data_IF_961827998843
#
_entry.id   IF_961827998843
#
_cell.length_a   1.000
_cell.length_b   1.000
_cell.length_c   1.000
_cell.angle_alpha   90.00
_cell.angle_beta   90.00
_cell.angle_gamma   90.00
#
_symmetry.space_group_name_H-M   'P 1'
#
loop_
_entity.id
_entity.type
_entity.pdbx_description
1 polymer ?
#
# COMPACT_ATOMS: atom_id res chain seq x y z
N UNK A 1 -10.31 -27.44 -0.94
CA UNK A 1 -8.66 -26.97 -1.39
C UNK A 1 -8.59 -26.42 0.39
N UNK A 2 -7.43 -26.22 0.84
CA UNK A 2 -7.42 -25.47 1.63
C UNK A 2 -6.18 -24.27 1.65
N UNK A 3 -5.31 -24.32 1.26
CA UNK A 3 -4.47 -23.73 0.58
C UNK A 3 -4.45 -23.10 -0.65
N UNK A 4 -4.09 -21.59 -1.12
CA UNK A 4 -3.85 -21.32 -2.53
C UNK A 4 -2.51 -20.43 -3.03
N UNK A 5 -2.25 -20.89 -3.75
CA UNK A 5 -0.63 -20.18 -4.22
C UNK A 5 -1.07 -19.51 -5.67
N UNK A 6 -0.77 -18.32 -6.18
CA UNK A 6 -0.90 -17.44 -7.24
C UNK A 6 0.65 -17.11 -7.59
N UNK A 7 0.55 -17.92 -8.72
CA UNK A 7 2.17 -17.19 -9.30
C UNK A 7 2.15 -16.39 -10.27
N UNK A 8 2.24 -14.88 -9.86
CA UNK A 8 1.80 -13.24 -10.72
C UNK A 8 3.23 -12.52 -10.37
N UNK A 9 2.46 -11.45 -10.16
CA UNK A 9 2.99 -10.13 -9.81
C UNK A 9 3.61 -10.00 -8.26
N UNK A 10 3.74 -9.02 -7.99
CA UNK A 10 4.46 -8.89 -6.45
C UNK A 10 3.16 -8.89 -5.62
N UNK A 11 3.32 -9.30 -3.96
CA UNK A 11 2.13 -9.25 -2.91
C UNK A 11 1.70 -8.01 -2.96
N UNK A 12 2.88 -6.62 -3.08
CA UNK A 12 2.28 -5.29 -2.32
C UNK A 12 1.35 -5.14 -3.28
N UNK A 13 1.00 -5.17 -4.47
CA UNK A 13 -0.42 -5.34 -4.76
C UNK A 13 -1.39 -5.21 -4.89
N UNK A 14 -1.23 -7.06 -5.74
CA UNK A 14 -2.74 -7.76 -5.02
C UNK A 14 -2.59 -8.80 -4.13
N UNK A 15 -2.05 -8.59 -3.26
CA UNK A 15 -2.40 -10.07 -2.08
C UNK A 15 -3.42 -9.72 -1.30
N UNK A 16 -3.82 -8.00 -1.33
CA UNK A 16 -5.02 -7.74 -0.77
C UNK A 16 -6.28 -8.33 -1.56
N UNK A 17 -5.97 -8.11 -2.77
CA UNK A 17 -7.19 -8.78 -3.50
C UNK A 17 -7.35 -9.92 -3.88
N UNK A 18 -6.65 -11.18 -3.75
CA UNK A 18 -6.79 -12.34 -3.36
C UNK A 18 -7.16 -12.76 -1.74
N UNK A 19 -6.84 -12.04 -0.86
CA UNK A 19 -7.28 -12.45 0.33
C UNK A 19 -8.31 -11.69 0.61
N UNK A 20 -9.40 -10.89 -0.46
CA UNK A 20 -10.45 -10.44 -0.09
C UNK A 20 -11.54 -11.83 -0.86
N UNK A 21 -10.93 -11.99 -1.92
CA UNK A 21 -11.46 -13.18 -2.55
C UNK A 21 -11.60 -14.57 -2.00
N UNK A 22 -10.30 -14.69 -0.95
CA UNK A 22 -10.40 -16.43 0.15
C UNK A 22 -11.31 -16.34 0.91
N UNK A 23 -11.62 -14.64 1.94
CA UNK A 23 -12.27 -14.45 2.46
C UNK A 23 -14.04 -14.40 1.76
N UNK A 24 -14.67 -14.00 0.97
CA UNK A 24 -15.53 -14.16 0.41
C UNK A 24 -16.09 -15.74 -0.22
N UNK A 25 -14.83 -16.05 -0.50
CA UNK A 25 -15.12 -17.94 -0.62
C UNK A 25 -15.00 -18.58 0.79
N UNK A 26 -15.03 -18.37 1.61
CA UNK A 26 -15.06 -18.52 3.16
C UNK A 26 -13.95 -19.53 3.75
N UNK A 27 -12.89 -18.89 3.23
CA UNK A 27 -11.33 -19.67 3.53
C UNK A 27 -10.42 -17.89 4.27
N UNK A 28 -9.44 -18.99 4.99
CA UNK A 28 -9.16 -18.17 5.53
C UNK A 28 -7.83 -17.48 4.78
N UNK A 29 -7.83 -15.94 5.05
CA UNK A 29 -7.07 -15.24 3.65
C UNK A 29 -5.42 -15.36 3.75
N UNK A 30 -5.06 -16.05 5.57
CA UNK A 30 -3.87 -16.03 5.61
C UNK A 30 -3.34 -17.97 5.20
N UNK A 31 -4.67 -18.43 4.22
CA UNK A 31 -4.02 -19.85 3.66
C UNK A 31 -3.40 -19.60 1.84
N UNK A 32 -3.43 -17.95 1.77
CA UNK A 32 -3.08 -17.81 0.15
C UNK A 32 -1.15 -17.27 0.61
N UNK A 33 -0.49 -17.82 -0.33
CA UNK A 33 0.67 -17.43 -1.30
C UNK A 33 1.21 -17.07 -2.21
N UNK A 34 1.71 -15.76 -2.62
CA UNK A 34 1.91 -14.88 -3.19
C UNK A 34 3.41 -15.21 -3.98
N UNK A 35 3.04 -16.14 -5.14
CA UNK A 35 5.15 -16.34 -6.16
C UNK A 35 5.39 -14.64 -7.14
N UNK A 36 6.32 -14.42 -6.78
CA UNK A 36 6.26 -13.37 -7.52
C UNK A 36 7.16 -13.44 -8.98
N UNK A 37 6.61 -13.86 -9.93
CA UNK A 37 6.92 -14.55 -11.20
C UNK A 37 7.17 -13.21 -12.47
N UNK A 38 6.90 -12.04 -11.99
CA UNK A 38 6.87 -10.69 -12.80
C UNK A 38 7.94 -9.89 -12.33
N UNK A 39 8.39 -9.36 -11.65
CA UNK A 39 9.14 -8.26 -11.29
C UNK A 39 10.00 -8.61 -10.97
N UNK A 40 10.08 -10.28 -10.69
CA UNK A 40 11.24 -10.96 -10.12
C UNK A 40 11.79 -11.43 -10.26
N UNK A 41 10.82 -12.17 -11.95
CA UNK A 41 11.65 -13.58 -12.95
C UNK A 41 11.22 -12.13 -14.26
N UNK A 42 10.56 -12.90 -14.82
CA UNK A 42 10.12 -12.52 -16.40
C UNK A 42 10.69 -11.35 -16.69
N UNK A 43 10.35 -10.12 -16.04
CA UNK A 43 10.73 -8.85 -16.48
C UNK A 43 12.45 -8.46 -16.29
N UNK A 44 12.80 -9.28 -15.57
CA UNK A 44 14.52 -9.02 -15.37
C UNK A 44 15.55 -10.34 -16.00
N UNK A 45 14.91 -11.10 -16.64
CA UNK A 45 15.47 -12.13 -17.57
C UNK A 45 15.08 -12.21 -19.10
N UNK A 46 14.45 -11.14 -19.44
CA UNK A 46 13.79 -11.69 -20.75
C UNK A 46 14.53 -11.92 -21.84
N UNK A 47 16.01 -11.55 -21.66
CA UNK A 47 17.30 -11.73 -22.55
C UNK A 47 17.43 -13.85 -22.42
N UNK A 48 16.55 -14.46 -21.04
CA UNK A 48 17.38 -15.80 -20.56
C UNK A 48 16.12 -16.73 -20.75
N UNK A 49 14.97 -16.91 -21.30
CA UNK A 49 13.73 -17.46 -20.86
C UNK A 49 14.16 -18.34 -20.26
N UNK A 50 14.98 -19.65 -20.84
CA UNK A 50 15.14 -20.59 -20.01
C UNK A 50 15.52 -20.63 -18.64
N UNK A 51 16.50 -19.90 -18.41
CA UNK A 51 16.45 -20.13 -16.56
C UNK A 51 15.90 -18.92 -16.74
N UNK A 52 15.01 -18.10 -16.81
CA UNK A 52 13.58 -17.87 -15.94
C UNK A 52 12.65 -18.96 -16.05
N UNK A 53 12.96 -19.48 -17.09
CA UNK A 53 11.61 -21.25 -16.35
C UNK A 53 12.04 -21.69 -15.54
N UNK A 54 13.29 -21.78 -15.55
CA UNK A 54 13.60 -22.92 -14.25
C UNK A 54 13.73 -22.08 -12.66
N UNK A 55 13.97 -20.42 -12.89
CA UNK A 55 14.21 -19.62 -11.50
C UNK A 55 12.17 -19.75 -11.27
N UNK A 56 11.51 -19.83 -11.91
CA UNK A 56 9.84 -19.39 -11.64
C UNK A 56 9.67 -21.05 -11.20
N UNK A 57 9.81 -21.81 -11.57
CA UNK A 57 9.60 -23.72 -11.12
C UNK A 57 9.95 -23.35 -9.54
N UNK A 58 11.17 -23.05 -9.40
CA UNK A 58 12.17 -23.27 -8.24
C UNK A 58 11.29 -22.46 -7.28
N UNK A 59 10.73 -20.39 -7.75
CA UNK A 59 10.17 -20.11 -6.85
C UNK A 59 8.62 -20.75 -6.47
N UNK A 60 8.02 -21.31 -7.61
CA UNK A 60 6.55 -22.29 -7.51
C UNK A 60 6.87 -22.87 -6.37
N UNK A 61 7.67 -23.75 -6.82
CA UNK A 61 8.46 -24.68 -5.48
C UNK A 61 7.96 -24.36 -4.05
N UNK A 62 9.19 -23.03 -3.86
CA UNK A 62 9.40 -22.85 -2.76
C UNK A 62 8.02 -22.07 -2.08
N UNK A 63 7.04 -21.32 -2.95
CA UNK A 63 5.52 -21.06 -2.31
C UNK A 63 4.96 -22.51 -2.08
N UNK A 64 4.80 -23.28 -2.65
CA UNK A 64 4.14 -24.63 -1.99
C UNK A 64 4.50 -25.06 -0.90
N UNK A 65 5.71 -24.99 -0.73
CA UNK A 65 6.25 -25.46 0.52
C UNK A 65 5.48 -24.16 1.40
N UNK A 66 6.41 -23.04 1.11
CA UNK A 66 5.82 -22.31 2.36
C UNK A 66 4.15 -22.56 2.88
N UNK A 67 3.07 -22.93 1.68
CA UNK A 67 1.88 -22.59 1.76
C UNK A 67 1.78 -23.72 2.38
N UNK A 68 1.72 -24.85 2.25
CA UNK A 68 2.27 -25.75 3.23
C UNK A 68 1.97 -25.80 5.12
N UNK A 69 2.42 -24.51 4.94
CA UNK A 69 3.04 -24.15 6.45
C UNK A 69 2.06 -23.13 7.07
N UNK A 70 1.43 -22.26 6.32
CA UNK A 70 0.72 -21.54 6.16
C UNK A 70 -0.58 -21.23 7.43
N UNK A 71 -0.92 -20.83 8.75
CA UNK A 71 -1.82 -21.00 9.39
C UNK A 71 -2.36 -19.77 9.37
N UNK A 72 -3.68 -20.12 10.22
CA UNK A 72 -5.13 -18.98 10.01
C UNK A 72 -4.56 -17.85 11.33
N UNK A 73 -4.68 -16.79 10.71
CA UNK A 73 -4.04 -15.94 11.96
C UNK A 73 -5.28 -15.21 12.68
N UNK A 74 -5.76 -15.39 13.75
CA UNK A 74 -6.73 -14.68 14.53
C UNK A 74 -6.77 -12.64 13.94
N UNK A 75 -7.73 -12.49 13.73
CA UNK A 75 -7.61 -11.04 13.67
C UNK A 75 -7.89 -9.84 15.28
N UNK A 76 -6.55 -9.43 15.07
CA UNK A 76 -6.65 -8.59 16.71
C UNK A 76 -7.54 -6.98 16.14
N UNK A 77 -8.84 -7.13 17.05
CA UNK A 77 -9.40 -5.81 17.24
C UNK A 77 -8.50 -4.78 18.21
N UNK A 78 -7.68 -3.34 17.57
CA UNK A 78 -7.55 -2.53 18.65
C UNK A 78 -8.25 -1.12 18.51
N UNK A 79 -8.47 -0.31 19.76
CA UNK A 79 -9.15 0.59 19.14
C UNK A 79 -8.35 1.80 18.70
N UNK A 80 -9.13 2.82 18.03
CA UNK A 80 -8.43 3.39 17.21
C UNK A 80 -9.03 5.02 17.65
N UNK A 81 -8.07 5.81 18.59
CA UNK A 81 -8.58 7.22 18.57
C UNK A 81 -8.68 7.95 17.46
N UNK A 82 -10.28 8.57 17.83
CA UNK A 82 -10.66 9.33 16.71
C UNK A 82 -10.33 10.63 16.72
N UNK A 83 -8.56 10.30 16.10
CA UNK A 83 -7.84 12.04 16.25
C UNK A 83 -6.57 11.56 15.30
N UNK A 84 -6.33 12.43 14.46
CA UNK A 84 -4.61 12.47 13.28
C UNK A 84 -3.83 13.71 13.44
N UNK A 85 -2.80 13.10 12.85
CA UNK A 85 -1.81 14.23 12.72
C UNK A 85 -1.31 14.17 11.32
N UNK A 86 -0.96 15.66 11.14
CA UNK A 86 -0.95 16.09 10.22
C UNK A 86 0.40 16.34 10.41
N UNK A 87 1.47 15.94 8.85
CA UNK A 87 2.66 16.70 9.67
C UNK A 87 3.28 17.42 8.46
N UNK A 88 3.24 19.08 8.72
CA UNK A 88 3.74 19.54 7.43
C UNK A 88 2.47 20.67 7.01
N UNK A 89 2.64 21.98 7.27
CA UNK A 89 1.46 22.77 7.26
C UNK A 89 1.44 23.68 5.73
N UNK A 90 1.51 23.20 4.81
CA UNK A 90 1.98 23.25 3.58
C UNK A 90 -0.01 23.29 3.01
N UNK A 91 0.24 23.64 1.43
CA UNK A 91 -1.64 23.71 1.26
C UNK A 91 -1.60 22.30 1.26
N UNK A 92 -1.16 21.11 1.26
CA UNK A 92 -1.57 20.06 1.06
C UNK A 92 -2.04 19.55 2.42
N UNK A 93 -1.25 19.76 3.58
CA UNK A 93 -1.43 19.40 4.50
C UNK A 93 -2.41 20.55 5.51
N UNK A 94 -2.92 21.33 5.10
CA UNK A 94 -3.77 22.33 5.21
C UNK A 94 -4.74 21.58 5.02
N UNK A 95 -4.88 21.77 3.54
CA UNK A 95 -6.39 20.98 3.30
C UNK A 95 -6.75 20.08 3.69
N UNK A 96 -5.89 18.76 4.08
CA UNK A 96 -6.25 17.52 4.52
C UNK A 96 -6.61 17.65 5.90
N UNK A 97 -6.09 18.60 6.64
CA UNK A 97 -6.58 18.99 8.20
C UNK A 97 -7.72 19.51 8.51
N UNK A 98 -8.06 20.68 7.11
CA UNK A 98 -9.72 21.14 7.28
C UNK A 98 -9.85 19.99 6.83
N UNK A 99 -10.35 19.36 5.74
CA UNK A 99 -11.06 18.14 5.53
C UNK A 99 -11.88 17.16 6.87
N UNK A 100 -10.69 16.40 7.42
CA UNK A 100 -10.79 15.55 8.70
C UNK A 100 -11.70 16.38 9.95
N UNK A 101 -11.25 17.61 10.24
CA UNK A 101 -11.75 18.67 11.27
C UNK A 101 -12.97 19.08 10.69
N UNK A 102 -13.63 18.96 9.59
CA UNK A 102 -14.95 19.07 8.86
C UNK A 102 -16.11 17.64 9.56
N UNK A 103 -15.15 16.77 8.83
CA UNK A 103 -16.03 15.54 9.49
C UNK A 103 -15.73 15.34 10.81
N UNK A 104 -15.16 16.27 11.39
CA UNK A 104 -15.36 16.28 13.19
C UNK A 104 -14.08 15.38 14.07
N UNK A 105 -13.27 15.13 13.14
CA UNK A 105 -12.12 14.53 13.53
C UNK A 105 -11.18 15.26 13.92
N UNK A 106 -10.91 14.71 15.57
CA UNK A 106 -9.66 15.75 16.00
C UNK A 106 -8.05 15.71 15.40
N UNK A 107 -7.90 17.37 14.74
CA UNK A 107 -6.31 17.10 14.24
C UNK A 107 -5.34 17.78 14.53
N UNK A 108 -3.83 17.17 14.83
CA UNK A 108 -2.96 17.68 15.29
C UNK A 108 -2.29 17.94 14.05
N UNK A 109 -1.83 19.55 13.89
CA UNK A 109 -0.85 20.18 12.73
C UNK A 109 -0.18 20.25 13.30
N UNK A 110 1.45 19.71 12.98
CA UNK A 110 2.10 20.42 12.97
C UNK A 110 3.37 21.04 11.66
N UNK A 111 3.56 21.89 12.00
CA UNK A 111 4.86 22.68 11.27
C UNK A 111 6.03 23.01 11.81
N UNK A 112 6.88 21.99 10.72
CA UNK A 112 8.50 22.55 11.26
C UNK A 112 8.96 24.22 11.24
N UNK A 113 8.69 25.23 10.78
CA UNK A 113 8.98 26.31 10.46
C UNK A 113 7.79 27.22 11.32
N UNK A 114 8.19 28.35 11.33
CA UNK A 114 8.03 29.64 12.30
C UNK A 114 6.42 29.09 12.10
N UNK A 115 6.03 30.13 10.52
CA UNK A 115 4.73 30.19 9.70
C UNK A 115 4.32 28.69 8.57
N UNK A 116 2.93 28.83 9.01
CA UNK A 116 2.37 27.95 8.23
C UNK A 116 2.19 28.61 6.52
N UNK A 117 1.82 27.31 5.68
CA UNK A 117 1.68 27.85 3.91
C UNK A 117 2.54 27.18 3.20
N UNK A 118 4.04 27.02 3.94
CA UNK A 118 4.87 25.82 3.05
C UNK A 118 5.31 26.59 1.89
N UNK A 119 5.77 26.35 0.61
CA UNK A 119 6.08 26.84 -0.76
C UNK A 119 5.08 27.93 -1.36
N UNK A 120 3.66 27.44 -1.14
CA UNK A 120 3.05 28.32 -1.72
C UNK A 120 2.91 29.89 -1.41
N UNK A 121 3.14 29.82 0.07
CA UNK A 121 3.16 31.68 0.69
C UNK A 121 4.27 32.39 -0.14
N UNK A 122 5.50 31.41 -0.56
CA UNK A 122 6.68 31.70 -1.19
C UNK A 122 6.40 32.29 -2.94
N UNK A 123 5.22 32.08 -3.65
CA UNK A 123 5.04 32.31 -4.87
C UNK A 123 4.02 33.62 -4.43
N UNK A 124 4.89 34.47 -6.17
CA UNK A 124 4.05 35.67 -6.17
C UNK A 124 2.80 35.48 -6.76
N UNK A 125 2.82 34.06 -7.63
CA UNK A 125 1.43 33.53 -8.52
C UNK A 125 1.31 32.43 -9.35
N UNK A 126 0.07 32.39 -9.17
CA UNK A 126 -0.50 30.68 -9.52
C UNK A 126 -0.77 30.18 -10.88
N UNK A 127 -0.19 29.57 -11.73
CA UNK A 127 -0.72 29.41 -12.69
C UNK A 127 -1.90 27.75 -12.38
N UNK A 128 -2.78 28.26 -13.38
CA UNK A 128 -2.96 28.81 -14.44
C UNK A 128 -4.00 29.91 -14.48
N UNK A 129 -4.52 30.60 -13.13
CA UNK A 129 -5.49 31.90 -13.14
C UNK A 129 -4.48 32.80 -12.74
N UNK A 130 -3.37 32.85 -12.56
CA UNK A 130 -2.93 34.11 -12.09
C UNK A 130 -2.96 34.63 -11.02
N UNK A 131 -3.42 34.07 -10.04
CA UNK A 131 -3.96 34.34 -8.67
C UNK A 131 -2.56 34.87 -7.68
N UNK A 132 -2.62 35.59 -6.85
CA UNK A 132 -1.98 35.94 -6.02
C UNK A 132 -1.43 34.61 -4.71
N UNK A 133 -0.76 34.44 -4.76
CA UNK A 133 -0.34 33.29 -3.79
C UNK A 133 -0.88 33.53 -1.96
N UNK A 134 -1.19 32.71 -1.32
CA UNK A 134 -1.19 32.43 -0.10
C UNK A 134 -0.55 33.88 0.90
#
# INVERSE_FOLDING_TARGET
MNRIVVAACTPKIHEPTYRAVLREAGLSPYYFEMVNLREHCSFVHQGDMENATEKAKRLVRAGINRARELESVPYKEIPVERAALVIGAGIAGMNAALDLAEHGIQVYLVEKQATVGGKMAQLDRIYPTDDCGI
#
